data_IF_693430648884
#
_entry.id   IF_693430648884
#
_cell.length_a   1.000
_cell.length_b   1.000
_cell.length_c   1.000
_cell.angle_alpha   90.00
_cell.angle_beta   90.00
_cell.angle_gamma   90.00
#
_symmetry.space_group_name_H-M   'P 1'
#
loop_
_entity.id
_entity.type
_entity.pdbx_description
1 polymer ?
#
# COMPACT_ATOMS: atom_id res chain seq x y z
N UNK A 1 -2.94 -16.10 -12.67
CA UNK A 1 -2.01 -15.48 -13.75
C UNK A 1 -1.27 -14.22 -12.78
N UNK A 2 -0.47 -13.31 -13.23
CA UNK A 2 -0.38 -12.32 -12.54
C UNK A 2 -0.05 -11.17 -13.53
N UNK A 3 -0.23 -10.28 -13.07
CA UNK A 3 0.47 -8.51 -13.65
C UNK A 3 1.05 -7.70 -12.91
N UNK A 4 2.28 -6.86 -13.79
CA UNK A 4 3.05 -6.22 -13.47
C UNK A 4 2.44 -4.38 -13.78
N UNK A 5 2.17 -3.91 -12.33
CA UNK A 5 2.04 -2.62 -12.52
C UNK A 5 3.28 -1.96 -12.08
N UNK A 6 3.73 -0.62 -13.32
CA UNK A 6 5.00 -0.04 -13.70
C UNK A 6 4.50 1.29 -13.01
N UNK A 7 5.50 2.04 -12.32
CA UNK A 7 5.34 2.86 -11.62
C UNK A 7 5.82 4.06 -12.74
N UNK A 8 4.26 4.99 -13.04
CA UNK A 8 4.40 6.20 -13.78
C UNK A 8 4.43 7.36 -13.28
N UNK A 9 4.88 8.61 -13.39
CA UNK A 9 4.50 9.88 -12.81
C UNK A 9 3.37 10.50 -12.27
N UNK A 10 2.18 9.49 -12.87
CA UNK A 10 0.81 10.18 -12.22
C UNK A 10 0.64 8.91 -10.64
N UNK A 11 1.16 7.78 -10.86
CA UNK A 11 1.01 6.97 -9.49
C UNK A 11 2.13 7.56 -8.36
N UNK A 12 3.17 7.63 -9.39
CA UNK A 12 4.18 8.02 -8.55
C UNK A 12 4.21 10.15 -7.47
N UNK A 13 2.83 10.58 -8.06
CA UNK A 13 2.54 11.71 -7.70
C UNK A 13 1.68 11.34 -6.46
N UNK A 14 0.86 10.32 -7.10
CA UNK A 14 -0.49 9.33 -5.57
C UNK A 14 0.15 9.05 -4.67
N UNK A 15 0.88 8.30 -4.72
CA UNK A 15 2.23 7.68 -3.73
C UNK A 15 2.88 8.83 -3.16
N UNK A 16 3.31 9.70 -3.42
CA UNK A 16 4.09 10.81 -3.09
C UNK A 16 3.26 11.62 -2.06
N UNK A 17 1.86 12.00 -2.55
CA UNK A 17 1.23 12.57 -1.68
C UNK A 17 0.44 11.92 -0.55
N UNK A 18 0.70 10.38 0.00
CA UNK A 18 0.15 9.76 0.77
C UNK A 18 1.09 9.90 1.48
N UNK A 19 2.66 9.54 1.06
CA UNK A 19 4.18 9.45 2.03
C UNK A 19 4.03 11.14 2.33
N UNK A 20 3.90 12.29 2.00
CA UNK A 20 4.31 13.77 2.33
C UNK A 20 3.49 13.95 3.39
N UNK A 21 2.00 13.99 3.58
CA UNK A 21 1.43 13.80 4.61
C UNK A 21 1.45 13.46 5.73
N UNK A 22 2.45 12.17 5.99
CA UNK A 22 2.73 11.46 7.40
C UNK A 22 4.16 12.24 8.08
N UNK A 23 3.72 12.69 9.05
CA UNK A 23 5.43 13.26 9.60
C UNK A 23 6.45 11.97 10.10
N UNK A 24 5.79 10.49 10.69
CA UNK A 24 5.95 9.71 11.24
C UNK A 24 7.20 8.78 10.31
N UNK A 25 6.76 8.71 9.07
CA UNK A 25 7.23 8.34 7.70
C UNK A 25 7.58 6.84 8.03
N UNK A 26 7.01 6.08 8.76
CA UNK A 26 6.72 4.77 9.37
C UNK A 26 6.82 3.60 8.12
N UNK A 27 5.71 4.76 7.35
CA UNK A 27 5.01 3.84 5.86
C UNK A 27 6.11 4.31 4.42
N UNK A 28 6.84 3.41 4.34
CA UNK A 28 7.70 3.42 2.35
C UNK A 28 7.05 3.92 1.78
N UNK A 29 7.62 4.88 0.79
CA UNK A 29 7.11 5.49 -0.60
C UNK A 29 6.58 4.32 -1.54
N UNK A 30 7.27 2.84 -1.28
CA UNK A 30 6.93 1.96 -1.95
C UNK A 30 5.72 1.41 -1.29
N UNK A 31 5.41 1.52 -0.35
CA UNK A 31 3.80 1.55 0.42
C UNK A 31 3.04 2.05 0.04
N UNK A 32 3.60 3.49 0.06
CA UNK A 32 2.08 4.70 -0.16
C UNK A 32 2.19 4.48 -1.50
N UNK A 33 2.42 3.96 -2.93
CA UNK A 33 2.69 3.74 -4.02
C UNK A 33 1.94 2.21 -4.20
N UNK A 34 1.96 1.46 -3.75
CA UNK A 34 1.71 0.24 -3.61
C UNK A 34 -0.29 0.56 -2.67
N UNK A 35 -0.26 1.43 -1.85
CA UNK A 35 -2.10 1.92 -1.80
C UNK A 35 -2.58 2.54 -2.75
N UNK A 36 -1.96 3.68 -3.64
CA UNK A 36 -2.28 4.02 -4.67
C UNK A 36 -2.87 3.29 -5.85
N UNK A 37 -2.34 2.13 -6.18
CA UNK A 37 -2.27 1.18 -7.12
C UNK A 37 -3.54 -0.02 -6.43
N UNK A 38 -3.62 -0.30 -4.99
CA UNK A 38 -4.96 -0.66 -4.21
C UNK A 38 -6.41 -0.42 -4.58
N UNK A 39 -6.39 1.04 -4.11
CA UNK A 39 -7.70 2.13 -4.32
C UNK A 39 -8.21 2.09 -5.67
N UNK A 40 -7.04 2.14 -6.77
CA UNK A 40 -7.07 2.56 -8.25
C UNK A 40 -7.82 1.09 -8.47
N UNK A 41 -7.76 0.18 -8.10
CA UNK A 41 -7.78 -1.05 -8.67
C UNK A 41 -8.96 -1.56 -7.59
N UNK A 42 -9.72 -1.12 -6.51
CA UNK A 42 -10.60 -1.85 -6.06
C UNK A 42 -10.33 -2.56 -4.78
N UNK A 43 -8.98 -3.18 -4.63
CA UNK A 43 -8.27 -4.26 -4.01
C UNK A 43 -8.31 -3.96 -2.36
N UNK A 44 -8.87 -4.81 -1.83
CA UNK A 44 -8.76 -4.65 -0.03
C UNK A 44 -7.94 -6.00 0.22
N UNK A 45 -7.16 -6.63 -0.20
CA UNK A 45 -6.69 -7.58 -0.02
C UNK A 45 -4.56 -7.62 -0.20
N UNK A 46 -3.76 -7.23 0.53
CA UNK A 46 -2.40 -7.75 0.55
C UNK A 46 -1.58 -8.61 0.85
N UNK A 47 -1.30 -9.56 0.09
CA UNK A 47 -0.69 -10.30 0.28
C UNK A 47 0.78 -10.06 0.87
N UNK A 48 0.59 -9.78 2.21
CA UNK A 48 1.94 -9.55 2.83
C UNK A 48 2.14 -9.60 4.27
N UNK A 49 2.78 -9.61 4.94
CA UNK A 49 2.72 -9.70 6.75
C UNK A 49 3.28 -8.08 7.59
N UNK A 50 3.17 -7.34 6.70
CA UNK A 50 3.39 -5.98 7.14
C UNK A 50 2.08 -5.33 7.54
N UNK A 51 1.73 -4.85 8.80
CA UNK A 51 1.09 -4.19 9.52
C UNK A 51 0.76 -2.11 9.12
N UNK A 52 1.73 -2.15 8.08
CA UNK A 52 1.15 -0.65 7.47
C UNK A 52 0.17 -1.05 6.80
N UNK A 53 -0.10 -2.08 5.98
CA UNK A 53 -1.14 -2.73 5.14
C UNK A 53 -2.25 -2.51 6.08
N UNK A 54 -2.33 -3.05 7.28
CA UNK A 54 -3.42 -3.01 8.03
C UNK A 54 -3.70 -1.19 8.24
N UNK A 55 -2.76 -0.94 8.98
CA UNK A 55 -3.11 0.75 9.34
C UNK A 55 -3.28 1.68 8.11
N UNK A 56 -3.37 0.81 6.89
CA UNK A 56 -3.50 2.01 5.63
C UNK A 56 -4.81 1.40 5.53
N UNK A 57 -6.21 0.43 6.20
CA UNK A 57 -7.29 -0.22 5.78
C UNK A 57 -7.48 -1.12 5.15
N UNK A 58 -6.39 -2.00 4.94
CA UNK A 58 -6.32 -3.27 3.71
C UNK A 58 -6.25 -4.46 4.60
N UNK A 59 -6.61 -5.71 3.59
CA UNK A 59 -6.06 -6.84 5.16
C UNK A 59 -5.01 -7.17 4.48
N UNK A 60 -4.07 -7.71 5.34
CA UNK A 60 -2.91 -8.39 5.46
C UNK A 60 -2.72 -9.75 5.43
N UNK A 61 -2.90 -10.34 4.38
CA UNK A 61 -3.38 -12.14 4.10
C UNK A 61 -2.51 -12.55 5.20
N UNK A 62 -1.18 -11.79 5.63
CA UNK A 62 -0.12 -13.17 5.95
C UNK A 62 0.72 -12.38 7.58
N UNK A 63 -0.37 -11.25 7.88
CA UNK A 63 -0.44 -10.83 9.19
C UNK A 63 -1.24 -12.07 10.29
N UNK A 64 -0.06 -12.37 10.98
CA UNK A 64 -0.69 -13.51 11.65
C UNK A 64 -2.26 -13.09 12.46
N UNK A 65 -3.11 -13.66 12.64
CA UNK A 65 -4.13 -14.04 13.67
C UNK A 65 -3.88 -14.05 15.11
N UNK A 66 -3.37 -13.73 15.81
CA UNK A 66 -3.00 -13.67 17.51
C UNK A 66 -4.09 -13.94 17.55
N UNK A 67 -4.80 -15.74 17.73
CA UNK A 67 -5.47 -16.23 18.75
C UNK A 67 -4.61 -16.23 20.09
#
# INVERSE_FOLDING_TARGET
>A
RVEIVFVDPDLWSKGWNIYETRLDKAWSLTDCISFAVMKERGLSDALTGDRHFVQAGYHALLAEDRE
#
